data_IF_152116088456
#
_entry.id   IF_152116088456
#
_cell.length_a   1.000
_cell.length_b   1.000
_cell.length_c   1.000
_cell.angle_alpha   90.00
_cell.angle_beta   90.00
_cell.angle_gamma   90.00
#
_symmetry.space_group_name_H-M   'P 1'
#
loop_
_entity.id
_entity.type
_entity.pdbx_description
1 polymer ?
#
# COMPACT_ATOMS: atom_id res chain seq x y z
N UNK A 1 -24.50 13.86 -25.79
CA UNK A 1 -23.94 14.96 -25.78
C UNK A 1 -22.89 15.38 -24.61
N UNK A 2 -21.71 15.63 -25.22
CA UNK A 2 -20.67 15.99 -24.40
C UNK A 2 -20.91 16.93 -23.24
N UNK A 3 -20.54 16.89 -22.03
CA UNK A 3 -20.83 18.08 -21.25
C UNK A 3 -19.41 18.61 -21.19
N UNK A 4 -19.87 20.20 -21.72
CA UNK A 4 -18.97 21.06 -21.83
C UNK A 4 -18.53 21.32 -20.34
N UNK A 5 -17.47 21.65 -19.72
CA UNK A 5 -16.90 21.95 -19.02
C UNK A 5 -16.05 23.10 -19.34
N UNK A 6 -17.07 24.25 -18.98
CA UNK A 6 -16.79 25.41 -19.01
C UNK A 6 -16.29 25.60 -17.57
N UNK A 7 -15.32 27.21 -17.36
CA UNK A 7 -14.81 27.36 -15.74
C UNK A 7 -16.05 27.93 -15.04
N UNK A 8 -16.95 27.20 -14.25
CA UNK A 8 -18.04 27.60 -13.15
C UNK A 8 -18.81 26.82 -12.81
N UNK A 9 -17.88 26.08 -11.77
CA UNK A 9 -18.25 24.78 -11.50
C UNK A 9 -19.25 24.35 -10.55
N UNK A 10 -20.85 24.06 -10.88
CA UNK A 10 -22.21 24.06 -10.61
C UNK A 10 -22.21 22.41 -10.79
N UNK A 11 -22.70 21.71 -9.88
CA UNK A 11 -23.05 20.25 -9.53
C UNK A 11 -24.33 20.43 -11.34
N UNK A 12 -23.46 19.34 -11.66
CA UNK A 12 -24.94 18.73 -13.10
C UNK A 12 -26.12 18.80 -12.04
N UNK A 13 -27.04 19.70 -13.32
CA UNK A 13 -28.35 19.63 -12.69
C UNK A 13 -29.87 18.19 -13.46
N UNK A 14 -29.96 17.10 -12.43
CA UNK A 14 -31.03 16.21 -12.99
C UNK A 14 -32.24 16.94 -13.54
N UNK A 15 -32.55 16.83 -14.17
CA UNK A 15 -34.38 17.33 -14.36
C UNK A 15 -35.44 16.34 -14.71
N UNK A 16 -36.56 16.40 -13.89
CA UNK A 16 -37.42 15.23 -13.99
C UNK A 16 -38.34 15.67 -15.01
N UNK A 17 -38.72 14.18 -16.01
CA UNK A 17 -39.46 14.07 -16.98
C UNK A 17 -40.89 13.20 -16.38
N UNK A 18 -42.03 14.31 -16.22
CA UNK A 18 -43.30 14.24 -15.90
C UNK A 18 -43.78 13.20 -16.45
N UNK A 19 -45.30 12.25 -16.30
CA UNK A 19 -45.19 11.03 -17.14
C UNK A 19 -46.21 11.82 -18.68
N UNK A 20 -46.86 12.73 -18.38
CA UNK A 20 -47.21 13.65 -19.67
C UNK A 20 -46.38 13.72 -20.60
N UNK A 21 -44.87 14.43 -20.11
CA UNK A 21 -44.10 14.90 -21.26
C UNK A 21 -43.14 13.64 -21.28
N UNK A 22 -43.50 12.25 -21.31
CA UNK A 22 -42.53 10.97 -21.31
C UNK A 22 -43.16 10.54 -22.93
N UNK A 23 -42.26 10.41 -23.81
CA UNK A 23 -42.91 9.86 -25.78
C UNK A 23 -42.64 8.40 -25.40
N UNK A 24 -43.29 7.91 -25.89
CA UNK A 24 -42.95 6.19 -26.71
C UNK A 24 -42.42 6.70 -27.51
N UNK A 25 -41.10 5.28 -27.21
CA UNK A 25 -39.88 5.26 -28.11
C UNK A 25 -38.71 6.11 -27.96
N UNK A 26 -38.77 7.26 -26.71
CA UNK A 26 -38.31 7.92 -26.30
C UNK A 26 -37.18 6.70 -25.71
N UNK A 27 -35.68 7.53 -25.61
CA UNK A 27 -34.59 6.57 -25.18
C UNK A 27 -33.26 7.81 -24.13
N UNK A 28 -32.83 6.70 -23.45
CA UNK A 28 -31.80 7.43 -22.02
C UNK A 28 -30.69 6.59 -22.30
N UNK A 29 -29.37 6.74 -22.50
CA UNK A 29 -28.19 5.47 -22.23
C UNK A 29 -27.48 6.54 -21.69
N UNK A 30 -26.20 5.19 -21.28
CA UNK A 30 -25.08 5.40 -20.26
C UNK A 30 -24.06 4.72 -21.11
N UNK A 31 -23.02 4.62 -21.04
CA UNK A 31 -21.33 4.19 -21.44
C UNK A 31 -21.03 4.44 -20.65
N UNK A 32 -19.91 2.98 -20.27
CA UNK A 32 -19.17 2.75 -19.04
C UNK A 32 -18.29 1.81 -19.56
N UNK A 33 -16.92 1.90 -18.96
CA UNK A 33 -15.66 0.74 -19.05
C UNK A 33 -15.45 0.07 -17.76
N UNK A 34 -15.81 -1.22 -17.83
CA UNK A 34 -15.86 -2.17 -16.93
C UNK A 34 -13.84 -1.35 -16.10
N UNK A 35 -14.04 -1.18 -14.75
CA UNK A 35 -12.61 -1.13 -14.09
C UNK A 35 -12.32 -2.06 -13.06
N UNK A 36 -11.40 -2.56 -12.75
CA UNK A 36 -10.75 -3.42 -11.34
C UNK A 36 -11.51 -2.95 -10.41
N UNK A 37 -11.57 -1.96 -10.28
CA UNK A 37 -12.14 -1.44 -9.23
C UNK A 37 -13.90 -1.22 -9.08
N UNK A 38 -14.42 -0.98 -10.03
CA UNK A 38 -15.73 -1.29 -10.46
C UNK A 38 -16.23 -3.09 -9.86
N UNK A 39 -15.37 -3.40 -9.96
CA UNK A 39 -15.51 -4.91 -9.47
C UNK A 39 -15.26 -4.82 -8.02
N UNK A 40 -14.55 -4.26 -7.60
CA UNK A 40 -14.26 -5.11 -6.12
C UNK A 40 -15.40 -3.79 -5.27
N UNK A 41 -15.40 -2.54 -5.62
CA UNK A 41 -16.70 -1.69 -5.32
C UNK A 41 -18.53 -2.53 -5.14
N UNK A 42 -18.49 -2.95 -6.33
CA UNK A 42 -19.48 -3.77 -6.52
C UNK A 42 -19.83 -5.24 -5.60
N UNK A 43 -18.53 -6.05 -5.62
CA UNK A 43 -18.38 -7.04 -4.43
C UNK A 43 -18.78 -6.43 -3.17
N UNK A 44 -17.55 -5.50 -2.71
CA UNK A 44 -18.18 -5.14 -0.98
C UNK A 44 -19.51 -4.98 -0.89
N UNK A 45 -20.58 -4.15 -1.90
CA UNK A 45 -21.25 -3.84 -1.88
C UNK A 45 -22.83 -5.03 -1.85
N UNK A 46 -22.47 -6.00 -2.74
CA UNK A 46 -23.45 -7.33 -2.97
C UNK A 46 -23.19 -8.29 -1.71
N UNK A 47 -21.84 -8.38 -1.33
CA UNK A 47 -21.25 -9.51 -0.48
C UNK A 47 -21.25 -10.94 -1.96
N UNK A 48 -21.05 -10.53 -3.32
CA UNK A 48 -20.63 -11.40 -4.42
C UNK A 48 -19.37 -11.45 -4.33
N UNK A 49 -18.48 -12.28 -3.72
CA UNK A 49 -16.77 -12.42 -3.80
C UNK A 49 -16.38 -13.84 -4.63
N UNK A 50 -17.73 -14.30 -5.76
CA UNK A 50 -16.61 -15.43 -6.16
C UNK A 50 -15.85 -15.16 -7.27
N UNK A 51 -14.87 -16.56 -7.12
CA UNK A 51 -13.57 -16.26 -7.78
C UNK A 51 -13.37 -15.98 -8.85
N UNK A 52 -14.91 -16.31 -10.11
CA UNK A 52 -14.61 -15.88 -11.46
C UNK A 52 -14.46 -14.09 -11.66
N UNK A 53 -14.77 -13.30 -10.42
CA UNK A 53 -14.83 -11.78 -10.38
C UNK A 53 -13.24 -11.42 -9.92
N UNK A 54 -12.58 -12.18 -9.50
CA UNK A 54 -11.12 -11.47 -9.21
C UNK A 54 -10.10 -12.27 -9.41
N UNK A 55 -10.40 -13.51 -9.81
CA UNK A 55 -8.99 -14.61 -10.26
C UNK A 55 -9.39 -15.05 -11.63
N UNK A 56 -8.14 -14.23 -12.32
CA UNK A 56 -7.97 -14.74 -13.28
C UNK A 56 -7.51 -15.98 -14.23
N UNK A 57 -7.30 -16.91 -13.49
CA UNK A 57 -6.62 -18.34 -13.44
C UNK A 57 -8.13 -19.00 -13.47
N UNK A 58 -8.72 -18.56 -12.63
CA UNK A 58 -10.14 -19.57 -12.14
C UNK A 58 -11.43 -19.10 -12.85
N UNK A 59 -11.10 -17.78 -13.46
CA UNK A 59 -12.18 -17.55 -14.41
C UNK A 59 -11.91 -18.61 -15.66
N UNK A 60 -10.82 -17.71 -16.50
CA UNK A 60 -10.12 -19.04 -17.48
C UNK A 60 -10.61 -20.65 -17.62
N UNK A 61 -10.17 -21.25 -15.97
CA UNK A 61 -10.49 -22.52 -16.06
C UNK A 61 -12.20 -22.66 -16.26
N UNK A 62 -13.11 -21.79 -16.36
CA UNK A 62 -14.24 -22.06 -16.46
C UNK A 62 -14.99 -21.46 -17.39
N UNK A 63 -13.96 -21.19 -18.73
CA UNK A 63 -14.45 -20.70 -20.07
C UNK A 63 -14.67 -18.98 -20.00
N UNK A 64 -14.10 -18.41 -19.55
CA UNK A 64 -14.01 -16.88 -19.43
C UNK A 64 -12.76 -16.35 -19.84
N UNK A 65 -12.50 -15.32 -20.69
CA UNK A 65 -10.93 -14.69 -20.76
C UNK A 65 -10.47 -14.07 -20.34
N UNK A 66 -10.94 -13.50 -18.75
CA UNK A 66 -10.44 -13.13 -17.87
C UNK A 66 -11.53 -12.53 -16.77
N UNK A 67 -11.68 -11.70 -15.89
CA UNK A 67 -12.22 -11.88 -14.39
C UNK A 67 -13.18 -10.86 -14.96
N UNK A 68 -14.55 -11.38 -14.84
CA UNK A 68 -16.20 -11.06 -15.01
C UNK A 68 -16.62 -10.06 -14.34
N UNK A 69 -17.75 -9.13 -14.59
CA UNK A 69 -17.64 -8.34 -14.00
C UNK A 69 -19.43 -8.46 -13.58
N UNK A 70 -19.74 -8.64 -12.62
CA UNK A 70 -20.58 -9.10 -11.82
C UNK A 70 -21.77 -8.51 -12.92
N UNK A 71 -22.95 -9.34 -13.10
CA UNK A 71 -24.33 -9.30 -13.55
C UNK A 71 -24.93 -8.02 -13.97
N UNK A 72 -24.63 -7.84 -12.31
CA UNK A 72 -25.86 -6.88 -11.82
C UNK A 72 -25.01 -5.41 -11.58
N UNK A 73 -23.87 -5.61 -11.94
CA UNK A 73 -22.80 -4.37 -12.08
C UNK A 73 -23.96 -3.97 -13.12
N UNK A 74 -24.12 -4.39 -14.58
CA UNK A 74 -24.65 -4.27 -15.72
C UNK A 74 -25.76 -3.30 -15.56
N UNK A 75 -26.58 -4.39 -14.64
CA UNK A 75 -28.03 -4.17 -14.10
C UNK A 75 -28.14 -2.99 -13.36
N UNK A 76 -27.23 -2.09 -12.81
CA UNK A 76 -27.10 -1.48 -11.83
C UNK A 76 -27.25 0.07 -12.77
N UNK A 77 -26.44 0.14 -14.33
CA UNK A 77 -26.64 1.23 -14.72
C UNK A 77 -27.99 1.65 -15.19
N UNK A 78 -29.36 0.86 -15.45
CA UNK A 78 -30.55 0.90 -15.22
C UNK A 78 -30.75 1.77 -13.95
N UNK A 79 -30.83 1.83 -13.05
CA UNK A 79 -31.00 2.39 -11.83
C UNK A 79 -30.75 3.82 -12.51
N UNK A 80 -29.14 4.10 -12.59
CA UNK A 80 -29.03 5.58 -13.22
C UNK A 80 -29.71 6.42 -14.03
N UNK A 81 -29.79 5.67 -15.31
CA UNK A 81 -30.91 6.13 -16.41
C UNK A 81 -31.93 6.31 -15.53
N UNK A 82 -32.79 5.52 -15.41
CA UNK A 82 -34.04 5.58 -14.78
C UNK A 82 -34.13 6.83 -13.43
N UNK A 83 -33.06 6.57 -12.79
CA UNK A 83 -33.59 7.83 -11.23
C UNK A 83 -32.90 8.67 -11.71
N UNK A 84 -31.89 9.35 -12.90
CA UNK A 84 -31.07 10.29 -12.91
C UNK A 84 -31.88 11.35 -14.38
N UNK A 85 -31.90 10.20 -15.08
CA UNK A 85 -32.13 10.81 -16.55
C UNK A 85 -33.59 10.73 -17.50
N UNK A 86 -33.90 9.52 -16.86
CA UNK A 86 -35.42 9.21 -17.87
C UNK A 86 -36.41 8.33 -17.03
N UNK A 87 -37.37 8.43 -16.07
CA UNK A 87 -38.10 9.70 -16.04
C UNK A 87 -37.17 10.72 -15.05
N UNK A 88 -35.75 10.15 -14.32
CA UNK A 88 -35.09 11.16 -13.58
C UNK A 88 -35.59 11.12 -12.27
N UNK A 89 -35.28 11.98 -11.72
CA UNK A 89 -35.50 12.66 -10.08
C UNK A 89 -37.00 12.26 -9.63
N UNK A 90 -36.97 11.78 -8.42
CA UNK A 90 -38.42 10.91 -8.02
C UNK A 90 -39.00 9.91 -8.59
N UNK A 91 -38.79 9.14 -9.77
CA UNK A 91 -38.70 7.79 -10.51
C UNK A 91 -39.09 7.16 -9.22
N UNK A 92 -40.26 5.93 -9.00
CA UNK A 92 -40.41 4.88 -7.90
C UNK A 92 -40.00 3.35 -8.83
N UNK A 93 -38.69 2.75 -8.71
CA UNK A 93 -38.88 1.72 -9.17
C UNK A 93 -39.92 0.39 -8.72
N UNK A 94 -39.94 0.08 -9.33
CA UNK A 94 -41.66 -1.07 -9.36
C UNK A 94 -40.99 -2.46 -9.57
N UNK A 95 -40.65 -2.87 -10.73
CA UNK A 95 -40.21 -3.66 -11.81
C UNK A 95 -39.36 -4.06 -11.88
N UNK A 96 -38.75 -5.28 -12.93
CA UNK A 96 -37.26 -5.68 -13.26
C UNK A 96 -38.00 -7.00 -13.59
N UNK A 97 -37.54 -7.26 -15.21
CA UNK A 97 -36.69 -8.58 -15.67
C UNK A 97 -35.68 -8.48 -16.66
N UNK A 98 -34.77 -9.61 -16.02
CA UNK A 98 -33.48 -9.52 -16.92
C UNK A 98 -33.15 -10.56 -17.09
N UNK A 99 -32.52 -10.26 -18.21
CA UNK A 99 -31.64 -12.16 -18.96
C UNK A 99 -30.08 -11.36 -19.35
N UNK A 100 -29.38 -11.53 -18.75
CA UNK A 100 -27.87 -11.82 -18.76
C UNK A 100 -27.35 -12.98 -20.24
N UNK A 101 -26.43 -11.87 -21.07
CA UNK A 101 -26.42 -13.26 -22.58
C UNK A 101 -25.67 -13.32 -22.93
N UNK A 102 -24.80 -12.34 -22.33
CA UNK A 102 -23.08 -12.61 -22.89
C UNK A 102 -22.14 -12.18 -21.58
N UNK A 103 -21.36 -12.73 -21.04
CA UNK A 103 -20.19 -12.28 -19.89
C UNK A 103 -19.43 -11.01 -20.21
N UNK A 104 -19.71 -9.79 -18.97
CA UNK A 104 -18.57 -8.56 -19.57
C UNK A 104 -17.20 -8.67 -19.02
N UNK A 105 -16.43 -8.61 -19.38
CA UNK A 105 -15.30 -8.73 -18.72
C UNK A 105 -14.01 -7.15 -18.18
N UNK A 106 -13.58 -7.10 -17.26
CA UNK A 106 -12.78 -6.13 -17.19
C UNK A 106 -11.89 -5.43 -18.60
N UNK A 107 -12.32 -4.16 -18.61
CA UNK A 107 -11.60 -3.56 -19.77
C UNK A 107 -12.68 -3.49 -20.77
N UNK A 108 -13.95 -3.84 -20.98
CA UNK A 108 -14.66 -3.89 -21.90
C UNK A 108 -15.58 -2.55 -21.67
N UNK A 109 -16.39 -2.17 -22.80
CA UNK A 109 -16.71 -0.66 -22.96
C UNK A 109 -18.31 -1.36 -22.87
N UNK A 110 -19.07 -0.92 -21.94
CA UNK A 110 -20.92 -1.10 -22.38
C UNK A 110 -21.32 -0.09 -22.00
N UNK A 111 -22.52 -0.16 -23.32
CA UNK A 111 -23.86 0.87 -23.39
C UNK A 111 -24.92 0.25 -23.11
N UNK A 112 -25.76 0.85 -21.79
CA UNK A 112 -26.67 0.12 -21.06
C UNK A 112 -27.94 1.41 -22.00
N UNK A 113 -28.73 0.61 -22.51
CA UNK A 113 -29.62 1.78 -22.76
C UNK A 113 -31.37 1.44 -22.47
N UNK A 114 -32.24 2.34 -22.62
CA UNK A 114 -33.53 2.65 -21.82
C UNK A 114 -34.62 2.66 -23.15
N UNK A 115 -35.66 2.32 -23.82
CA UNK A 115 -36.55 2.75 -24.47
C UNK A 115 -38.13 2.33 -24.29
N UNK A 116 -38.45 3.52 -23.85
CA UNK A 116 -40.22 4.05 -23.50
C UNK A 116 -40.84 2.96 -24.76
N UNK A 117 -41.24 1.44 -23.74
CA UNK A 117 -42.09 0.33 -24.34
C UNK A 117 -43.74 0.79 -24.43
N UNK A 118 -44.28 1.17 -23.14
CA UNK A 118 -45.54 1.47 -23.15
C UNK A 118 -46.07 2.36 -21.91
N UNK A 119 -46.61 3.17 -22.19
CA UNK A 119 -47.21 4.23 -20.73
C UNK A 119 -48.56 3.69 -20.33
N UNK A 120 -49.11 3.76 -19.13
CA UNK A 120 -50.27 3.41 -18.46
C UNK A 120 -51.10 4.48 -17.71
N UNK A 121 -51.49 4.86 -18.17
CA UNK A 121 -51.92 6.51 -17.83
C UNK A 121 -53.06 6.45 -16.02
N UNK A 122 -53.62 5.51 -15.76
CA UNK A 122 -54.13 5.27 -14.86
C UNK A 122 -53.25 4.82 -13.08
N UNK A 123 -52.20 4.69 -14.08
CA UNK A 123 -51.23 4.70 -12.46
C UNK A 123 -49.98 4.76 -12.76
N UNK A 124 -49.77 6.28 -13.75
CA UNK A 124 -48.77 6.87 -14.11
C UNK A 124 -47.40 5.79 -14.15
N UNK A 125 -47.67 4.96 -15.15
CA UNK A 125 -46.66 3.63 -14.98
C UNK A 125 -46.10 3.83 -16.22
N UNK A 126 -44.60 3.95 -16.41
CA UNK A 126 -43.80 3.43 -18.02
C UNK A 126 -43.18 2.30 -17.53
N UNK A 127 -43.41 1.55 -18.99
CA UNK A 127 -42.52 0.23 -19.31
C UNK A 127 -41.94 0.53 -20.15
N UNK A 128 -40.02 -0.12 -19.65
CA UNK A 128 -38.93 0.41 -20.53
C UNK A 128 -38.45 -0.85 -21.17
N UNK A 129 -38.24 -0.78 -22.36
CA UNK A 129 -37.06 -1.74 -22.89
C UNK A 129 -35.77 -1.27 -22.64
N UNK A 130 -35.46 -2.53 -22.33
CA UNK A 130 -33.95 -2.50 -21.32
C UNK A 130 -32.76 -3.32 -22.47
N UNK A 131 -31.69 -2.80 -22.76
CA UNK A 131 -30.47 -3.35 -23.26
C UNK A 131 -29.16 -2.99 -23.11
N UNK A 132 -28.12 -3.93 -23.24
CA UNK A 132 -26.92 -3.50 -22.93
C UNK A 132 -26.40 -4.40 -24.09
N UNK A 133 -24.90 -3.21 -24.91
CA UNK A 133 -24.14 -4.35 -25.73
C UNK A 133 -22.37 -3.37 -25.36
N UNK A 134 -21.61 -4.45 -26.09
CA UNK A 134 -20.50 -4.33 -25.54
C UNK A 134 -19.51 -3.05 -26.78
N UNK A 135 -18.71 -3.53 -26.79
CA UNK A 135 -18.07 -1.78 -27.79
C UNK A 135 -17.90 -2.75 -29.02
N UNK A 136 -17.96 -3.75 -29.30
CA UNK A 136 -18.22 -4.88 -30.67
C UNK A 136 -19.63 -5.42 -31.14
N UNK A 137 -20.47 -4.53 -30.35
CA UNK A 137 -22.21 -4.79 -30.56
C UNK A 137 -22.60 -6.14 -30.15
N UNK A 138 -21.93 -7.03 -29.30
CA UNK A 138 -22.35 -8.05 -28.87
C UNK A 138 -23.47 -7.83 -27.42
N UNK A 139 -24.69 -8.21 -27.45
CA UNK A 139 -25.52 -7.96 -26.50
C UNK A 139 -25.13 -8.80 -25.33
N UNK A 140 -25.25 -7.96 -24.22
CA UNK A 140 -24.53 -8.45 -23.25
C UNK A 140 -25.87 -8.56 -21.90
N UNK A 141 -26.99 -7.63 -21.97
CA UNK A 141 -28.24 -7.74 -21.15
C UNK A 141 -29.34 -7.27 -21.73
N UNK A 142 -30.44 -7.84 -21.83
CA UNK A 142 -31.99 -7.59 -22.53
C UNK A 142 -32.92 -8.09 -20.89
N UNK A 143 -33.77 -6.99 -21.88
CA UNK A 143 -35.12 -7.08 -20.10
C UNK A 143 -36.14 -5.79 -20.03
N UNK A 144 -37.11 -5.95 -18.98
CA UNK A 144 -37.87 -5.12 -19.44
C UNK A 144 -37.63 -4.37 -17.59
N UNK A 145 -38.02 -2.71 -17.56
CA UNK A 145 -38.37 -2.27 -16.55
C UNK A 145 -39.60 -1.43 -16.52
N UNK A 146 -40.37 -1.58 -15.00
CA UNK A 146 -41.21 -0.80 -15.06
C UNK A 146 -41.28 0.22 -13.64
N UNK A 147 -41.76 1.81 -14.04
CA UNK A 147 -41.77 2.62 -12.87
C UNK A 147 -42.56 3.42 -13.31
N UNK A 148 -42.82 3.95 -11.65
CA UNK A 148 -44.11 5.50 -11.78
C UNK A 148 -43.45 6.65 -11.74
N UNK A 149 -43.59 6.75 -12.85
CA UNK A 149 -42.83 8.13 -13.31
C UNK A 149 -43.46 9.70 -12.42
N UNK A 150 -42.70 10.68 -12.28
CA UNK A 150 -43.33 11.84 -11.28
C UNK A 150 -44.11 12.48 -11.51
N UNK A 151 -44.95 13.25 -10.82
CA UNK A 151 -45.89 14.08 -11.20
C UNK A 151 -45.91 15.28 -10.99
N UNK A 152 -44.33 15.88 -10.61
CA UNK A 152 -43.75 17.25 -10.88
C UNK A 152 -42.43 17.00 -11.14
N UNK A 153 -42.04 18.46 -11.76
CA UNK A 153 -40.93 18.88 -12.46
C UNK A 153 -40.04 18.95 -11.37
N UNK A 154 -38.90 18.56 -11.40
CA UNK A 154 -37.83 19.06 -9.84
C UNK A 154 -36.63 19.13 -10.92
N UNK A 155 -36.18 20.10 -10.79
CA UNK A 155 -34.75 20.52 -11.10
C UNK A 155 -34.04 20.47 -9.60
N UNK A 156 -32.77 19.34 -9.38
CA UNK A 156 -32.11 19.22 -8.41
C UNK A 156 -30.80 18.33 -9.04
N UNK A 157 -29.80 19.69 -7.67
CA UNK A 157 -28.45 19.46 -8.06
C UNK A 157 -27.72 17.92 -8.02
N UNK A 158 -27.30 17.22 -8.81
CA UNK A 158 -26.63 15.31 -8.91
C UNK A 158 -25.87 15.95 -7.19
N UNK A 159 -26.19 15.10 -5.92
CA UNK A 159 -25.20 15.26 -5.44
C UNK A 159 -24.35 14.06 -6.14
N UNK A 160 -23.08 14.37 -6.07
CA UNK A 160 -21.68 13.80 -6.56
C UNK A 160 -21.03 13.45 -5.24
N UNK A 161 -21.28 11.88 -5.34
CA UNK A 161 -20.82 11.37 -4.12
C UNK A 161 -19.23 11.21 -3.75
N UNK A 162 -18.50 11.32 -2.66
CA UNK A 162 -17.27 11.15 -2.49
C UNK A 162 -16.63 10.37 -3.53
N UNK A 163 -15.49 10.41 -3.53
CA UNK A 163 -14.91 9.55 -4.26
C UNK A 163 -14.74 8.02 -3.65
N UNK A 164 -14.88 7.25 -3.83
CA UNK A 164 -14.62 5.67 -3.53
C UNK A 164 -13.48 5.00 -3.97
N UNK A 165 -12.49 4.77 -2.89
CA UNK A 165 -11.36 3.87 -3.61
C UNK A 165 -11.28 2.44 -2.36
N UNK A 166 -11.10 1.20 -3.26
CA UNK A 166 -10.72 -0.05 -2.75
C UNK A 166 -9.49 0.68 -2.18
N UNK A 167 -8.90 -0.08 -1.00
CA UNK A 167 -7.39 0.16 -0.70
C UNK A 167 -6.83 -2.08 -0.36
N UNK A 168 -5.98 -1.65 -0.89
CA UNK A 168 -5.42 -2.98 -1.13
C UNK A 168 -4.31 -3.39 0.09
N UNK A 169 -4.46 -4.31 0.73
CA UNK A 169 -3.33 -4.46 1.41
C UNK A 169 -2.19 -5.61 1.49
N UNK A 170 -2.33 -6.09 0.20
CA UNK A 170 -1.82 -7.11 -1.25
C UNK A 170 -0.64 -7.06 -0.51
N UNK A 171 0.38 -6.12 -0.38
CA UNK A 171 1.68 -5.92 -0.20
C UNK A 171 2.14 -7.08 0.94
N UNK A 172 1.17 -6.45 2.06
CA UNK A 172 1.87 -7.51 3.73
C UNK A 172 1.80 -9.07 3.27
N UNK A 173 0.26 -9.57 3.11
CA UNK A 173 0.38 -10.88 2.45
C UNK A 173 1.36 -11.17 1.51
N UNK A 174 1.47 -10.50 0.21
CA UNK A 174 2.06 -11.02 -0.28
C UNK A 174 4.21 -11.21 0.56
N UNK A 175 4.47 -10.13 0.73
CA UNK A 175 5.54 -10.14 2.04
C UNK A 175 5.53 -11.20 2.81
N UNK A 176 4.68 -11.63 3.66
CA UNK A 176 4.88 -12.98 4.65
C UNK A 176 4.55 -13.76 3.39
N UNK A 177 3.61 -14.28 2.39
CA UNK A 177 3.59 -15.69 1.70
C UNK A 177 5.36 -15.45 0.92
N UNK A 178 5.95 -14.54 1.04
CA UNK A 178 7.15 -14.91 -0.06
C UNK A 178 8.50 -15.33 1.09
N UNK A 179 7.88 -14.68 2.23
CA UNK A 179 8.95 -15.33 3.30
C UNK A 179 8.56 -16.60 3.45
N UNK A 180 7.74 -17.01 3.62
CA UNK A 180 7.63 -18.43 4.32
C UNK A 180 8.23 -19.33 3.05
N UNK A 181 8.09 -18.93 2.08
CA UNK A 181 8.14 -19.77 0.40
C UNK A 181 9.93 -19.58 0.49
N UNK A 182 10.62 -18.60 0.77
CA UNK A 182 11.89 -18.48 0.12
C UNK A 182 12.95 -18.54 1.14
N UNK A 183 12.76 -18.34 2.82
CA UNK A 183 13.22 -18.08 3.61
C UNK A 183 13.05 -19.33 5.02
N UNK A 184 14.02 -20.03 5.38
CA UNK A 184 13.77 -20.73 6.61
C UNK A 184 14.04 -20.30 7.76
N UNK A 185 12.86 -20.63 9.08
CA UNK A 185 12.85 -19.77 10.22
C UNK A 185 14.46 -19.23 10.55
N UNK A 186 14.75 -18.07 10.63
CA UNK A 186 15.97 -17.51 10.99
C UNK A 186 15.97 -17.18 12.53
N UNK A 187 17.08 -17.31 13.12
CA UNK A 187 17.67 -17.50 14.62
C UNK A 187 17.68 -16.06 14.69
N UNK A 188 16.38 -15.60 16.04
CA UNK A 188 16.43 -13.91 15.87
C UNK A 188 16.93 -13.69 17.55
N UNK A 189 17.46 -13.36 17.76
CA UNK A 189 17.78 -12.87 19.22
C UNK A 189 16.60 -11.99 19.83
N UNK A 190 16.09 -11.98 20.43
CA UNK A 190 14.59 -10.97 21.16
C UNK A 190 15.40 -10.64 22.15
N UNK A 191 15.50 -9.18 22.13
CA UNK A 191 15.88 -8.02 23.45
C UNK A 191 15.41 -7.76 24.36
N UNK A 192 15.15 -8.20 25.72
CA UNK A 192 14.22 -7.84 26.97
C UNK A 192 12.48 -7.97 26.58
N UNK A 193 11.95 -8.61 25.76
CA UNK A 193 10.11 -9.07 25.60
C UNK A 193 9.81 -9.05 26.94
N UNK A 194 9.72 -7.81 27.86
CA UNK A 194 9.44 -7.93 28.89
C UNK A 194 7.97 -7.19 29.18
N UNK A 195 7.27 -7.04 27.96
CA UNK A 195 5.78 -6.38 27.80
C UNK A 195 5.14 -7.61 27.21
N UNK A 196 3.99 -7.78 27.01
CA UNK A 196 3.13 -8.12 26.24
C UNK A 196 3.34 -8.14 24.80
N UNK A 197 3.15 -7.09 24.37
CA UNK A 197 3.39 -6.53 22.78
C UNK A 197 4.48 -6.88 22.30
N UNK A 198 5.21 -6.89 23.35
CA UNK A 198 7.05 -7.08 22.64
C UNK A 198 7.12 -8.87 22.54
N UNK A 199 6.82 -9.62 23.45
CA UNK A 199 6.50 -10.99 23.62
C UNK A 199 5.54 -11.66 22.61
N UNK A 200 4.13 -11.22 22.41
CA UNK A 200 3.44 -11.84 21.18
C UNK A 200 4.02 -11.65 20.33
N UNK A 201 4.55 -10.23 19.73
CA UNK A 201 5.44 -10.47 18.49
C UNK A 201 6.42 -11.01 17.81
N UNK A 202 7.41 -11.54 18.93
CA UNK A 202 8.13 -12.68 18.52
C UNK A 202 7.53 -13.49 18.69
N UNK A 203 6.82 -14.18 19.51
CA UNK A 203 6.42 -15.53 19.16
C UNK A 203 5.33 -15.66 18.05
N UNK A 204 4.36 -14.38 17.49
CA UNK A 204 3.63 -14.52 16.45
C UNK A 204 4.94 -14.68 15.27
N UNK A 205 5.75 -14.24 14.97
CA UNK A 205 6.54 -14.77 14.04
C UNK A 205 6.83 -15.77 13.82
N UNK A 206 7.14 -16.35 15.36
CA UNK A 206 7.90 -17.42 15.17
C UNK A 206 6.56 -18.81 14.46
N UNK A 207 5.64 -18.69 15.10
CA UNK A 207 4.23 -19.54 14.87
C UNK A 207 4.09 -19.21 13.22
N UNK A 208 4.52 -18.04 12.62
CA UNK A 208 4.67 -17.45 11.09
C UNK A 208 5.44 -18.55 10.20
N UNK A 209 6.40 -19.22 11.33
CA UNK A 209 7.93 -20.16 10.53
C UNK A 209 8.97 -18.75 10.42
N UNK A 210 8.91 -17.85 10.38
CA UNK A 210 9.73 -16.50 9.84
C UNK A 210 10.78 -16.68 11.01
N UNK A 211 11.11 -16.72 11.97
CA UNK A 211 11.86 -16.69 13.16
C UNK A 211 12.10 -17.89 14.01
N UNK A 212 13.05 -17.96 14.51
CA UNK A 212 13.34 -19.13 15.52
C UNK A 212 13.98 -18.34 16.62
N UNK A 213 13.21 -17.77 17.84
CA UNK A 213 13.51 -16.88 18.63
C UNK A 213 14.34 -17.27 19.76
N UNK A 214 15.62 -16.62 20.47
CA UNK A 214 16.08 -16.75 21.30
C UNK A 214 15.85 -15.76 22.60
N UNK A 215 15.16 -15.55 23.54
CA UNK A 215 14.97 -14.73 24.51
C UNK A 215 15.55 -14.28 25.50
N UNK A 216 16.04 -13.13 25.22
CA UNK A 216 17.21 -12.28 26.20
C UNK A 216 16.28 -11.32 27.40
N UNK A 217 16.44 -11.64 28.55
CA UNK A 217 16.01 -10.75 29.53
C UNK A 217 15.82 -11.24 30.60
N UNK A 218 15.25 -10.48 32.31
CA UNK A 218 14.99 -11.06 33.31
C UNK A 218 13.68 -12.09 33.15
N UNK A 219 14.35 -13.73 33.26
CA UNK A 219 13.48 -14.76 33.03
C UNK A 219 12.08 -14.51 33.35
N UNK A 220 12.27 -14.55 35.29
CA UNK A 220 11.25 -14.77 36.17
C UNK A 220 9.97 -13.46 35.22
N UNK A 221 10.46 -12.52 34.91
CA UNK A 221 9.25 -11.37 34.83
C UNK A 221 8.45 -11.61 32.81
N UNK A 222 9.69 -12.04 31.94
CA UNK A 222 9.24 -13.09 30.96
C UNK A 222 8.08 -13.91 30.75
N UNK A 223 8.09 -15.04 31.80
CA UNK A 223 7.53 -15.89 32.11
C UNK A 223 6.24 -15.40 32.52
N UNK A 224 6.23 -14.43 33.75
CA UNK A 224 5.18 -13.46 34.65
C UNK A 224 4.18 -13.31 33.27
N UNK A 225 5.09 -12.34 32.34
CA UNK A 225 4.00 -11.51 31.27
C UNK A 225 3.69 -12.56 30.22
N UNK A 226 4.38 -14.06 30.20
CA UNK A 226 3.71 -15.00 29.60
C UNK A 226 2.48 -15.62 29.78
N UNK A 227 2.60 -15.79 31.52
CA UNK A 227 1.94 -16.13 32.19
C UNK A 227 0.11 -15.85 32.03
N UNK A 228 0.31 -13.54 32.38
CA UNK A 228 -0.50 -13.24 32.60
C UNK A 228 -0.87 -13.06 31.08
N UNK A 229 -0.59 -12.87 29.92
CA UNK A 229 -1.19 -13.26 28.57
C UNK A 229 -1.75 -14.11 27.86
N UNK A 230 -1.74 -15.43 28.43
CA UNK A 230 -1.61 -16.78 28.47
C UNK A 230 -0.86 -17.21 27.28
N UNK A 231 0.34 -17.03 26.67
CA UNK A 231 1.22 -17.46 26.04
C UNK A 231 1.95 -18.26 26.12
N UNK A 232 2.18 -19.59 25.55
CA UNK A 232 2.96 -20.39 25.76
C UNK A 232 4.34 -20.08 24.73
N UNK A 233 5.50 -20.29 25.84
CA UNK A 233 6.97 -20.40 25.63
C UNK A 233 7.99 -21.26 25.32
N UNK A 234 6.59 -22.64 25.45
CA UNK A 234 7.16 -23.86 24.70
C UNK A 234 8.46 -24.37 25.57
N UNK A 235 9.58 -24.79 24.69
CA UNK A 235 10.97 -25.18 24.34
C UNK A 235 12.10 -23.93 24.02
N UNK A 236 11.20 -22.50 24.28
CA UNK A 236 12.28 -21.69 23.64
C UNK A 236 13.45 -21.06 24.27
N UNK A 237 14.32 -20.35 23.94
CA UNK A 237 15.63 -20.46 24.47
C UNK A 237 15.20 -19.72 25.33
N UNK A 238 15.33 -18.71 27.07
CA UNK A 238 15.67 -18.43 27.77
C UNK A 238 16.50 -17.45 28.10
N UNK A 239 17.45 -16.92 27.73
CA UNK A 239 18.51 -16.61 28.30
C UNK A 239 18.79 -15.24 29.38
N UNK A 240 18.82 -15.46 30.96
CA UNK A 240 18.45 -14.85 31.84
C UNK A 240 19.73 -13.52 31.87
N UNK A 241 19.27 -12.53 32.38
CA UNK A 241 19.39 -11.36 32.20
C UNK A 241 19.20 -10.18 33.78
N UNK A 242 19.73 -9.42 34.13
CA UNK A 242 19.18 -8.92 35.32
C UNK A 242 18.17 -7.80 35.39
N UNK A 243 18.32 -6.86 33.87
CA UNK A 243 17.91 -5.75 33.75
C UNK A 243 18.28 -5.64 31.91
N UNK A 244 17.97 -4.12 31.51
CA UNK A 244 17.57 -4.00 30.13
C UNK A 244 19.11 -3.65 29.36
N UNK A 245 19.83 -3.24 30.08
CA UNK A 245 21.25 -3.22 29.67
C UNK A 245 21.78 -4.06 29.36
N UNK A 246 22.01 -4.92 30.25
CA UNK A 246 22.42 -6.63 30.59
C UNK A 246 22.01 -7.30 29.16
N UNK A 247 20.95 -7.03 29.12
CA UNK A 247 19.79 -7.94 27.89
C UNK A 247 20.30 -7.60 26.76
N UNK A 248 20.63 -6.16 26.77
CA UNK A 248 21.11 -5.63 25.44
C UNK A 248 22.78 -6.49 25.27
N UNK A 249 23.41 -6.00 25.91
CA UNK A 249 24.59 -6.24 25.86
C UNK A 249 25.01 -7.88 25.71
N UNK A 250 24.20 -8.84 26.74
CA UNK A 250 24.39 -10.17 26.10
C UNK A 250 23.66 -10.76 24.92
N UNK A 251 22.52 -10.08 24.68
CA UNK A 251 22.08 -9.88 22.88
C UNK A 251 23.20 -9.80 22.11
N UNK A 252 23.64 -8.60 22.00
CA UNK A 252 25.28 -8.46 21.17
C UNK A 252 26.48 -9.49 21.14
N UNK A 253 26.55 -9.76 22.42
CA UNK A 253 27.64 -11.28 22.79
C UNK A 253 26.85 -12.61 21.83
N UNK A 254 25.22 -13.08 21.80
CA UNK A 254 25.06 -13.89 21.05
C UNK A 254 25.38 -13.68 19.92
N UNK A 255 24.92 -12.48 19.46
CA UNK A 255 25.09 -12.49 17.35
C UNK A 255 26.45 -12.25 17.12
N UNK A 256 27.56 -12.16 18.19
CA UNK A 256 29.10 -11.90 17.83
C UNK A 256 29.50 -13.60 17.94
N UNK A 257 28.65 -14.79 18.65
CA UNK A 257 29.04 -15.60 18.83
C UNK A 257 28.46 -16.61 17.85
N UNK A 258 27.33 -15.78 16.38
CA UNK A 258 27.14 -16.36 15.49
C UNK A 258 25.85 -17.45 16.09
N UNK A 259 25.03 -17.40 17.32
CA UNK A 259 23.59 -17.87 17.49
C UNK A 259 22.58 -16.99 17.26
N UNK A 260 22.56 -15.67 16.64
CA UNK A 260 21.69 -15.49 15.75
C UNK A 260 22.05 -14.65 14.49
N UNK A 261 21.09 -14.17 13.69
CA UNK A 261 21.30 -13.44 12.07
C UNK A 261 20.65 -12.77 12.26
N UNK A 262 19.38 -12.25 13.07
CA UNK A 262 18.66 -11.31 13.69
C UNK A 262 18.59 -10.90 15.00
N UNK A 263 18.15 -9.43 14.81
CA UNK A 263 18.38 -8.62 16.12
C UNK A 263 17.03 -7.86 16.72
N UNK A 264 15.98 -8.49 17.30
CA UNK A 264 14.54 -7.77 17.46
C UNK A 264 14.37 -7.03 18.85
N UNK A 265 14.26 -5.90 18.22
CA UNK A 265 14.06 -5.24 19.75
C UNK A 265 12.71 -5.45 20.72
N UNK A 266 12.64 -5.63 21.76
CA UNK A 266 11.47 -5.94 23.03
C UNK A 266 11.07 -4.47 23.43
N UNK A 267 11.32 -4.41 24.76
CA UNK A 267 10.25 -3.39 25.91
C UNK A 267 11.50 -2.46 26.01
N UNK A 268 12.46 -2.60 25.70
CA UNK A 268 14.02 -1.54 26.29
C UNK A 268 13.70 -0.21 25.70
N UNK A 269 14.63 0.89 26.30
CA UNK A 269 14.57 2.13 25.11
C UNK A 269 15.68 1.63 23.70
N UNK A 270 15.41 2.53 22.87
CA UNK A 270 16.01 2.03 21.21
C UNK A 270 17.13 2.29 21.91
N UNK A 271 17.80 3.90 22.00
CA UNK A 271 18.82 3.65 22.82
C UNK A 271 20.00 2.92 23.32
N UNK A 272 19.25 2.13 24.12
CA UNK A 272 20.14 1.12 25.12
C UNK A 272 20.73 -0.04 24.15
N UNK A 273 19.23 -0.19 23.18
CA UNK A 273 20.12 -1.25 22.33
C UNK A 273 20.92 -0.79 20.75
N UNK A 274 20.98 0.40 20.67
CA UNK A 274 21.68 0.63 19.66
C UNK A 274 22.53 1.10 20.31
N UNK A 275 22.61 1.84 20.98
CA UNK A 275 24.35 2.14 22.32
C UNK A 275 25.19 0.92 22.51
N UNK A 276 24.27 -0.39 22.63
CA UNK A 276 25.04 -1.70 22.52
C UNK A 276 25.80 -2.27 21.35
N UNK A 277 24.81 -2.20 20.63
CA UNK A 277 24.99 -2.25 19.20
C UNK A 277 26.24 -1.57 18.37
N UNK A 278 26.30 -0.25 18.44
CA UNK A 278 27.31 0.88 18.08
C UNK A 278 28.67 0.76 19.32
N UNK A 279 28.48 -0.39 20.06
CA UNK A 279 29.85 -0.09 21.08
C UNK A 279 31.17 -0.62 20.28
N UNK A 280 31.78 0.61 20.17
CA UNK A 280 33.86 0.62 19.76
C UNK A 280 34.18 -1.23 19.55
N UNK A 281 34.13 -1.89 21.10
CA UNK A 281 34.87 -3.18 20.80
C UNK A 281 34.21 -4.29 21.00
N UNK A 282 33.07 -4.45 21.71
CA UNK A 282 31.97 -5.11 21.81
C UNK A 282 30.74 -5.05 20.89
N UNK A 283 30.51 -4.45 20.23
CA UNK A 283 29.46 -4.35 19.41
C UNK A 283 29.55 -4.77 17.80
N UNK A 284 28.54 -4.77 17.25
CA UNK A 284 28.24 -5.27 16.02
C UNK A 284 28.73 -4.28 14.45
N UNK A 285 29.29 -3.28 14.62
CA UNK A 285 29.66 -2.40 13.99
C UNK A 285 30.83 -2.80 12.72
N UNK A 286 30.40 -2.43 11.50
CA UNK A 286 30.53 -2.84 10.80
C UNK A 286 31.28 -1.44 10.00
N UNK A 287 31.75 -1.63 8.37
CA UNK A 287 32.35 -0.52 8.60
C UNK A 287 31.40 0.58 7.59
N UNK A 288 29.88 0.19 7.76
CA UNK A 288 28.79 0.76 7.61
C UNK A 288 28.58 1.74 8.91
N UNK A 289 27.99 2.66 8.51
CA UNK A 289 27.14 3.69 9.82
C UNK A 289 25.59 2.92 9.62
N UNK A 290 25.20 3.43 10.77
CA UNK A 290 23.61 2.15 11.21
C UNK A 290 23.00 3.60 10.78
N UNK A 291 21.55 3.07 9.91
CA UNK A 291 20.92 3.71 9.92
C UNK A 291 19.28 2.58 9.41
N UNK A 292 18.04 3.98 9.72
CA UNK A 292 17.12 2.93 9.79
C UNK A 292 16.19 3.30 8.43
N UNK A 293 15.60 2.06 7.96
CA UNK A 293 14.49 2.58 6.73
C UNK A 293 12.79 1.91 6.82
N UNK A 294 12.36 2.91 6.82
CA UNK A 294 10.93 2.25 6.86
C UNK A 294 10.31 1.56 5.25
N UNK A 295 9.87 0.95 5.55
CA UNK A 295 9.22 0.40 4.43
C UNK A 295 7.56 0.20 4.26
N UNK A 296 6.82 1.25 3.17
CA UNK A 296 5.43 1.74 3.17
C UNK A 296 4.84 1.08 2.11
N UNK A 297 3.74 0.46 2.42
CA UNK A 297 3.14 -0.06 1.64
C UNK A 297 2.04 1.16 1.40
N UNK A 298 2.10 2.30 0.69
CA UNK A 298 1.14 3.15 0.50
C UNK A 298 -0.22 2.85 -0.72
N UNK A 299 -1.39 2.61 -0.55
CA UNK A 299 -2.66 2.20 -1.26
C UNK A 299 -2.26 2.93 -2.68
N UNK A 300 -2.48 4.35 -2.20
CA UNK A 300 -2.60 5.23 -4.02
C UNK A 300 -1.20 5.45 -4.30
N UNK A 301 -0.06 4.08 -4.01
CA UNK A 301 1.38 4.10 -4.67
C UNK A 301 1.85 2.90 -5.28
N UNK A 302 2.19 3.11 -6.33
CA UNK A 302 2.23 1.27 -7.00
C UNK A 302 3.22 0.40 -6.79
N UNK A 303 4.63 0.78 -6.04
CA UNK A 303 5.41 0.32 -5.41
C UNK A 303 5.60 0.75 -3.67
N UNK A 304 6.54 -0.40 -3.17
CA UNK A 304 6.77 0.33 -1.65
C UNK A 304 7.74 1.37 -1.73
N UNK A 305 7.53 1.98 -0.94
CA UNK A 305 8.42 3.25 -0.70
C UNK A 305 9.28 3.00 0.70
N UNK A 306 10.28 3.03 0.47
CA UNK A 306 11.56 3.46 1.26
C UNK A 306 11.91 4.53 2.11
N UNK A 307 11.79 4.87 2.95
CA UNK A 307 11.70 6.30 4.00
C UNK A 307 13.20 6.44 4.59
N UNK A 308 14.15 6.88 4.41
CA UNK A 308 15.38 6.85 5.09
C UNK A 308 16.26 8.41 5.38
N UNK A 309 16.98 8.43 6.35
CA UNK A 309 16.74 7.80 7.61
C UNK A 309 15.73 8.60 8.25
N UNK A 310 15.38 7.60 9.46
CA UNK A 310 13.87 8.24 9.96
C UNK A 310 13.53 7.75 11.32
N UNK A 311 14.80 7.61 12.00
CA UNK A 311 14.78 7.09 13.14
C UNK A 311 15.92 6.92 13.70
N UNK A 312 17.15 7.35 13.64
CA UNK A 312 18.56 6.63 13.75
C UNK A 312 19.42 7.96 13.79
N UNK A 313 20.16 8.86 12.32
CA UNK A 313 20.70 9.91 12.62
C UNK A 313 19.84 11.15 12.35
N UNK A 314 20.41 11.62 13.59
CA UNK A 314 19.54 13.13 13.26
C UNK A 314 19.83 14.35 12.58
N UNK A 315 20.82 14.15 12.44
CA UNK A 315 21.28 15.30 11.13
C UNK A 315 22.36 15.02 10.34
N UNK A 316 22.13 14.06 9.54
CA UNK A 316 23.02 12.90 8.79
C UNK A 316 24.14 14.47 7.88
N UNK A 317 25.03 14.37 7.97
CA UNK A 317 26.18 15.04 7.16
C UNK A 317 26.37 14.12 5.82
N UNK A 318 27.24 14.89 4.55
CA UNK A 318 27.09 14.28 3.09
C UNK A 318 27.53 12.79 3.33
N UNK A 319 28.73 12.79 4.53
CA UNK A 319 29.57 11.45 4.04
C UNK A 319 28.75 10.44 4.98
N UNK A 320 27.26 10.29 6.10
CA UNK A 320 26.66 9.71 6.95
C UNK A 320 25.56 9.41 5.87
N UNK A 321 25.24 10.38 4.80
CA UNK A 321 24.40 10.16 3.78
C UNK A 321 24.71 9.24 3.56
N UNK A 322 25.74 8.87 2.46
CA UNK A 322 26.20 8.01 1.72
C UNK A 322 26.11 6.88 2.36
N UNK A 323 26.51 6.41 3.26
CA UNK A 323 26.09 5.09 4.22
C UNK A 323 24.39 4.71 4.33
N UNK A 324 23.98 5.76 4.41
CA UNK A 324 22.23 5.77 4.93
C UNK A 324 21.64 5.19 3.26
N UNK A 325 22.20 5.83 2.08
CA UNK A 325 21.28 5.27 0.98
C UNK A 325 21.51 3.86 0.75
N UNK A 326 23.16 3.82 0.46
CA UNK A 326 23.36 2.37 0.04
C UNK A 326 23.34 1.13 0.66
N UNK A 327 22.99 1.55 2.76
CA UNK A 327 21.82 0.82 2.84
C UNK A 327 20.42 0.61 2.58
N UNK A 328 19.77 1.69 2.33
CA UNK A 328 18.52 1.57 1.95
C UNK A 328 18.72 0.67 0.17
N UNK A 329 19.47 0.57 -0.39
CA UNK A 329 19.76 0.33 -1.76
C UNK A 329 19.87 -1.07 -1.81
N UNK A 330 20.93 -1.51 -0.78
CA UNK A 330 21.04 -3.16 -0.89
C UNK A 330 20.26 -3.75 -0.17
N UNK A 331 18.89 -2.93 1.36
CA UNK A 331 17.70 -3.80 1.21
C UNK A 331 16.74 -3.77 -0.08
N UNK A 332 16.53 -2.50 -0.35
CA UNK A 332 15.42 -3.15 -1.14
C UNK A 332 15.98 -3.79 -2.93
N UNK A 333 17.16 -3.81 -3.12
CA UNK A 333 17.75 -5.24 -3.90
C UNK A 333 17.12 -6.57 -3.17
N UNK A 334 17.64 -7.07 -1.77
CA UNK A 334 17.48 -7.90 -1.19
C UNK A 334 16.36 -7.95 -1.05
N UNK A 335 14.86 -7.30 -1.19
CA UNK A 335 13.75 -7.58 -1.11
C UNK A 335 12.73 -7.31 -2.43
N UNK A 336 14.12 -7.59 -3.76
CA UNK A 336 13.57 -8.07 -4.87
C UNK A 336 13.42 -7.17 -5.82
N UNK A 337 13.45 -5.65 -5.82
CA UNK A 337 13.66 -4.23 -6.87
C UNK A 337 14.61 -4.28 -7.67
N UNK A 338 14.49 -4.98 -8.54
CA UNK A 338 15.14 -5.06 -9.76
C UNK A 338 16.25 -3.49 -9.87
N UNK A 339 15.65 -2.32 -9.84
CA UNK A 339 16.19 -1.18 -10.50
C UNK A 339 16.09 0.00 -9.35
N UNK A 340 16.49 -0.20 -8.19
CA UNK A 340 15.91 1.39 -7.07
C UNK A 340 16.55 2.64 -7.56
N UNK A 341 15.41 3.61 -7.23
CA UNK A 341 15.44 4.71 -7.64
C UNK A 341 15.34 5.27 -6.54
N UNK A 342 16.42 6.03 -6.43
CA UNK A 342 16.76 7.08 -5.12
C UNK A 342 16.26 8.46 -5.75
N UNK A 343 15.27 9.37 -5.12
CA UNK A 343 14.85 10.66 -4.93
C UNK A 343 16.05 11.39 -3.17
N UNK A 344 16.67 12.07 -3.88
CA UNK A 344 17.36 12.98 -2.63
C UNK A 344 16.37 13.61 -2.26
N UNK A 345 15.55 13.37 -1.17
CA UNK A 345 14.52 15.16 -0.99
C UNK A 345 14.99 16.44 -0.95
N UNK A 346 14.78 17.47 -1.07
CA UNK A 346 15.08 18.64 -0.67
C UNK A 346 13.78 19.70 -1.23
N UNK A 347 13.59 20.18 -0.38
CA UNK A 347 12.32 21.33 -0.25
C UNK A 347 12.42 21.76 -1.87
N UNK A 348 13.30 22.17 -2.72
CA UNK A 348 12.86 22.30 -4.11
C UNK A 348 13.76 21.57 -5.03
N UNK A 349 13.34 21.65 -5.93
CA UNK A 349 14.37 20.73 -7.01
C UNK A 349 15.32 21.57 -7.73
N UNK A 350 15.82 22.91 -7.76
CA UNK A 350 16.80 23.32 -7.95
C UNK A 350 17.57 23.16 -7.02
N UNK A 351 19.71 23.31 -7.42
CA UNK A 351 20.33 23.71 -6.90
C UNK A 351 20.09 25.18 -6.18
N UNK A 352 20.42 25.28 -4.46
CA UNK A 352 20.03 26.50 -3.80
C UNK A 352 21.12 26.75 -3.38
N UNK A 353 22.23 27.51 -3.08
CA UNK A 353 23.25 27.74 -1.93
C UNK A 353 22.64 28.09 -0.60
N UNK A 354 21.51 28.13 -0.12
CA UNK A 354 20.91 28.65 0.94
C UNK A 354 20.09 27.52 1.39
N UNK A 355 20.14 26.56 0.50
CA UNK A 355 19.59 25.59 1.14
C UNK A 355 20.51 24.00 1.25
N UNK A 356 21.48 24.18 2.34
CA UNK A 356 22.25 22.97 1.72
C UNK A 356 22.17 21.60 1.76
N UNK A 357 20.90 21.15 1.73
CA UNK A 357 20.07 19.63 1.36
C UNK A 357 20.35 19.53 -0.65
N UNK A 358 20.27 20.92 -0.92
CA UNK A 358 20.26 20.32 -2.19
C UNK A 358 21.63 20.72 -2.94
N UNK A 359 22.24 21.21 -2.16
CA UNK A 359 24.09 21.06 -2.44
C UNK A 359 24.17 19.50 -2.09
N UNK A 360 23.94 18.55 -0.93
CA UNK A 360 24.45 17.68 -1.06
C UNK A 360 23.60 16.58 -1.96
N UNK A 361 22.28 17.24 -2.60
CA UNK A 361 21.52 15.65 -3.02
C UNK A 361 22.34 16.15 -4.11
N UNK A 362 23.02 17.06 -5.07
CA UNK A 362 24.08 17.42 -6.11
C UNK A 362 25.26 16.34 -5.94
N UNK A 363 25.85 16.37 -4.66
CA UNK A 363 26.88 15.58 -4.57
C UNK A 363 26.73 13.97 -4.41
N UNK A 364 25.75 13.43 -3.87
CA UNK A 364 24.91 12.12 -4.11
C UNK A 364 24.75 11.47 -4.93
N UNK A 365 24.38 12.52 -6.29
CA UNK A 365 23.93 12.10 -7.53
C UNK A 365 25.42 12.06 -8.41
N UNK A 366 26.07 13.02 -7.97
CA UNK A 366 27.40 12.72 -8.91
C UNK A 366 28.78 11.54 -8.38
N UNK A 367 28.12 11.28 -6.80
CA UNK A 367 29.02 10.25 -6.46
C UNK A 367 28.35 8.81 -6.73
N UNK A 368 26.79 8.55 -6.93
CA UNK A 368 26.51 7.61 -8.07
C UNK A 368 26.90 7.68 -9.06
N UNK A 369 26.63 8.36 -10.00
CA UNK A 369 27.67 8.69 -11.44
C UNK A 369 28.99 8.25 -11.61
N UNK A 370 29.54 8.52 -10.50
CA UNK A 370 31.39 8.08 -10.74
C UNK A 370 31.10 6.43 -9.44
N UNK A 371 30.42 6.06 -9.12
CA UNK A 371 30.41 4.20 -8.73
C UNK A 371 30.81 4.97 -7.42
N UNK A 372 30.72 5.34 -6.65
CA UNK A 372 31.09 5.90 -5.17
C UNK A 372 29.25 5.08 -4.57
N UNK A 373 28.42 5.42 -5.24
CA UNK A 373 26.78 4.77 -4.44
C UNK A 373 26.77 3.89 -5.64
N UNK A 374 26.62 2.74 -5.33
CA UNK A 374 26.16 1.64 -6.45
C UNK A 374 24.42 0.96 -6.45
N UNK A 375 24.27 0.11 -7.46
CA UNK A 375 22.93 -0.29 -7.67
C UNK A 375 21.35 -0.13 -7.54
N UNK A 376 21.44 1.85 -7.97
CA UNK A 376 20.34 2.34 -7.90
C UNK A 376 20.60 3.39 -9.27
N UNK A 377 19.74 3.97 -9.73
CA UNK A 377 19.52 5.21 -10.28
C UNK A 377 19.28 6.37 -9.38
N UNK A 378 20.28 7.24 -9.46
CA UNK A 378 20.32 8.04 -8.13
C UNK A 378 19.70 10.00 -8.59
N UNK A 379 18.87 10.45 -7.94
CA UNK A 379 18.88 12.11 -8.47
C UNK A 379 18.18 13.02 -7.42
N UNK A 380 18.51 13.95 -7.28
CA UNK A 380 17.92 15.30 -6.55
C UNK A 380 18.75 16.66 -7.11
N UNK A 381 18.63 17.64 -6.11
CA UNK A 381 17.21 17.46 -5.47
C UNK A 381 15.80 17.57 -6.04
N UNK A 382 15.25 16.62 -5.64
CA UNK A 382 13.74 16.75 -5.65
C UNK A 382 13.02 17.06 -4.85
N UNK A 383 11.76 17.95 -4.85
CA UNK A 383 10.46 18.04 -3.72
C UNK A 383 10.00 16.11 -4.11
N UNK A 384 9.11 16.52 -2.44
CA UNK A 384 8.29 15.51 -2.50
C UNK A 384 7.33 14.84 -3.43
N UNK A 385 6.50 16.14 -3.88
CA UNK A 385 5.59 16.11 -5.23
C UNK A 385 6.16 15.47 -6.98
N UNK A 386 7.54 15.82 -6.53
CA UNK A 386 8.01 15.60 -8.00
C UNK A 386 8.69 14.52 -7.72
N UNK A 387 9.37 13.37 -6.92
CA UNK A 387 9.72 12.46 -6.60
C UNK A 387 8.85 11.17 -6.76
N UNK A 388 7.03 11.44 -6.61
CA UNK A 388 6.74 10.33 -6.31
C UNK A 388 5.20 10.86 -7.42
N UNK A 389 5.24 11.88 -8.42
CA UNK A 389 4.10 12.37 -9.05
C UNK A 389 4.77 12.35 -10.42
N UNK A 390 4.40 11.43 -11.17
CA UNK A 390 4.85 11.97 -12.55
C UNK A 390 4.29 13.30 -13.19
N UNK A 391 3.25 13.32 -12.94
CA UNK A 391 2.47 14.59 -13.42
C UNK A 391 2.61 15.49 -12.79
N UNK A 392 3.18 15.94 -11.62
CA UNK A 392 4.29 17.17 -11.22
C UNK A 392 5.16 17.26 -11.81
N UNK A 393 6.41 16.16 -11.98
CA UNK A 393 7.53 16.52 -12.59
C UNK A 393 7.08 16.85 -13.62
N UNK A 394 6.57 16.33 -14.42
CA UNK A 394 6.06 16.75 -16.02
C UNK A 394 5.83 18.38 -16.27
N UNK A 395 4.93 18.44 -15.24
CA UNK A 395 4.56 20.53 -15.02
C UNK A 395 5.52 21.40 -14.66
N UNK A 396 6.75 20.42 -13.74
CA UNK A 396 7.95 21.23 -13.73
C UNK A 396 9.27 21.16 -14.68
N UNK A 397 8.54 20.01 -15.31
CA UNK A 397 9.75 20.38 -16.66
C UNK A 397 11.03 19.52 -16.10
N UNK A 398 10.84 18.41 -15.01
CA UNK A 398 12.01 17.50 -14.49
C UNK A 398 12.04 16.74 -15.60
N UNK A 399 13.50 16.54 -16.24
CA UNK A 399 13.63 15.27 -16.89
C UNK A 399 14.81 14.21 -16.00
N UNK A 400 14.24 13.17 -15.96
CA UNK A 400 14.86 12.57 -14.83
C UNK A 400 14.12 11.16 -14.90
N UNK A 401 15.63 9.87 -14.89
CA UNK A 401 14.68 8.65 -14.34
C UNK A 401 14.66 8.25 -12.82
N UNK A 402 14.53 9.00 -12.32
CA UNK A 402 13.85 9.04 -10.60
C UNK A 402 12.63 9.79 -10.53
N UNK A 403 12.59 10.79 -11.17
CA UNK A 403 11.59 11.97 -10.72
C UNK A 403 10.00 11.18 -10.88
N UNK A 404 8.99 11.62 -10.14
CA UNK A 404 7.66 10.83 -10.14
C UNK A 404 7.57 9.54 -10.36
N UNK A 405 8.44 8.35 -9.85
CA UNK A 405 8.97 6.98 -9.98
C UNK A 405 9.17 6.59 -8.56
N UNK A 406 9.96 7.54 -8.11
CA UNK A 406 11.24 7.21 -6.91
C UNK A 406 10.69 5.86 -5.74
N UNK A 407 11.40 5.26 -5.84
CA UNK A 407 10.58 4.09 -4.16
C UNK A 407 11.65 4.03 -3.66
N UNK A 408 13.10 4.82 -3.45
CA UNK A 408 13.84 5.06 -2.22
C UNK A 408 13.60 6.57 -2.06
N UNK A 409 13.48 7.40 -1.33
CA UNK A 409 12.86 8.61 -0.56
C UNK A 409 14.05 8.62 0.78
N UNK A 410 15.28 9.50 0.18
CA UNK A 410 16.27 9.89 1.06
C UNK A 410 16.10 11.43 1.56
N UNK A 411 15.54 11.32 2.98
CA UNK A 411 15.06 12.56 3.52
C UNK A 411 16.35 13.35 4.18
N UNK A 412 16.39 14.72 4.21
CA UNK A 412 17.07 15.36 4.47
C UNK A 412 17.99 15.48 5.91
N UNK A 413 16.63 14.71 6.81
CA UNK A 413 16.93 14.69 8.53
C UNK A 413 15.99 13.95 9.19
N UNK A 414 16.48 13.40 10.67
CA UNK A 414 15.30 12.32 11.01
C UNK A 414 13.85 13.19 10.84
N UNK A 415 14.39 14.08 11.83
CA UNK A 415 12.65 14.77 11.77
C UNK A 415 11.51 14.06 10.64
N UNK A 416 12.14 14.57 9.12
CA UNK A 416 11.15 14.73 8.30
C UNK A 416 10.99 13.83 7.78
N UNK A 417 12.01 12.31 8.02
CA UNK A 417 11.92 11.23 7.74
C UNK A 417 10.59 10.88 8.72
N UNK A 418 10.60 11.11 9.74
CA UNK A 418 10.06 10.46 10.94
C UNK A 418 8.08 10.89 10.69
N UNK A 419 8.47 12.64 10.42
CA UNK A 419 6.95 12.84 10.04
C UNK A 419 6.58 12.05 9.02
N UNK A 420 7.17 11.86 8.04
CA UNK A 420 6.91 11.66 6.59
C UNK A 420 6.15 10.59 6.69
N UNK A 421 6.55 9.45 7.41
CA UNK A 421 6.40 8.07 7.07
C UNK A 421 5.30 7.81 8.43
N UNK A 422 5.16 8.55 9.63
CA UNK A 422 3.95 9.01 10.15
C UNK A 422 2.76 8.99 9.68
N UNK A 423 2.88 10.13 8.72
CA UNK A 423 1.75 10.50 8.09
C UNK A 423 1.05 9.78 6.87
N UNK A 424 2.10 9.08 6.29
CA UNK A 424 1.37 7.75 5.42
C UNK A 424 0.98 6.69 6.13
N UNK A 425 1.53 6.61 7.39
CA UNK A 425 0.56 5.81 8.11
C UNK A 425 -0.42 5.92 8.34
N UNK A 426 -0.63 7.02 9.16
CA UNK A 426 -2.12 7.63 9.85
C UNK A 426 -2.75 8.63 8.86
N UNK A 427 -2.58 8.82 7.75
CA UNK A 427 -3.16 9.60 7.07
C UNK A 427 -3.84 8.92 5.76
N UNK A 428 -2.73 8.09 5.34
CA UNK A 428 -2.64 7.49 3.93
C UNK A 428 -3.32 5.83 4.00
N UNK A 429 -3.30 5.46 5.43
CA UNK A 429 -3.58 3.90 5.56
C UNK A 429 -2.38 3.09 5.04
N UNK A 430 -1.26 3.35 4.81
CA UNK A 430 -0.13 2.91 4.58
C UNK A 430 0.54 2.04 5.61
N UNK A 431 0.53 0.49 5.05
CA UNK A 431 1.06 -0.88 5.89
C UNK A 431 2.83 -0.15 6.10
N UNK A 432 3.18 -0.70 7.12
CA UNK A 432 4.60 -0.08 7.27
C UNK A 432 5.50 -1.20 7.83
N UNK A 433 6.89 -1.83 7.48
CA UNK A 433 7.73 -1.94 8.19
C UNK A 433 9.19 -1.30 8.62
N UNK A 434 9.68 -1.23 9.36
CA UNK A 434 11.10 -0.68 10.31
C UNK A 434 11.73 -1.98 10.15
N UNK A 435 13.48 -1.37 9.75
CA UNK A 435 14.56 -2.28 9.91
C UNK A 435 15.86 -1.05 10.15
N UNK A 436 16.74 -1.61 10.92
CA UNK A 436 17.78 -0.62 11.25
C UNK A 436 18.87 -1.96 10.32
N UNK A 437 19.77 -1.34 9.71
CA UNK A 437 20.64 -1.40 8.86
C UNK A 437 22.16 -1.11 8.98
N UNK A 438 23.03 -1.65 8.35
CA UNK A 438 24.57 -0.98 8.77
C UNK A 438 25.18 -1.98 9.98
N UNK A 439 24.79 -2.45 10.21
CA UNK A 439 25.45 -3.53 11.82
C UNK A 439 25.47 -4.71 11.02
N UNK A 440 26.10 -5.45 11.71
CA UNK A 440 26.49 -7.20 11.40
C UNK A 440 25.71 -7.88 10.95
N UNK A 441 24.54 -7.86 11.55
CA UNK A 441 22.52 -8.35 11.27
C UNK A 441 21.88 -7.36 11.19
N UNK A 442 21.02 -7.44 10.50
CA UNK A 442 19.59 -6.67 10.45
C UNK A 442 18.93 -6.69 11.99
N UNK A 443 18.55 -5.64 11.86
CA UNK A 443 17.59 -5.27 13.44
C UNK A 443 16.49 -4.59 13.03
N UNK A 444 15.20 -5.39 13.81
CA UNK A 444 13.94 -5.21 14.11
C UNK A 444 13.72 -4.32 14.68
N UNK A 445 13.60 -3.01 14.53
CA UNK A 445 12.96 -1.96 15.44
C UNK A 445 11.81 -1.60 15.10
N UNK A 446 11.08 -1.86 16.24
CA UNK A 446 9.15 -1.55 16.09
C UNK A 446 9.02 -0.42 17.55
N UNK A 447 8.29 0.34 17.42
CA UNK A 447 7.50 0.92 18.46
C UNK A 447 6.88 -0.02 19.13
N UNK A 448 6.15 1.00 20.51
CA UNK A 448 5.52 0.36 21.14
C UNK A 448 3.66 0.49 20.80
N UNK A 449 3.56 1.72 19.81
CA UNK A 449 2.64 1.58 19.19
C UNK A 449 2.12 1.12 17.39
N UNK A 450 2.92 0.58 17.42
CA UNK A 450 3.23 -0.50 16.02
C UNK A 450 2.36 -1.38 16.32
N UNK A 451 1.64 -1.77 15.11
CA UNK A 451 0.48 -2.82 14.91
C UNK A 451 1.09 -4.21 15.19
N UNK A 452 0.39 -5.14 15.16
CA UNK A 452 1.25 -6.89 15.01
C UNK A 452 1.07 -7.10 13.48
N UNK A 453 0.70 -6.34 12.42
CA UNK A 453 1.11 -6.45 11.41
C UNK A 453 2.65 -5.89 10.69
N UNK A 454 2.19 -4.62 11.32
CA UNK A 454 3.65 -3.97 11.48
C UNK A 454 5.01 -4.85 12.18
N UNK A 455 4.81 -5.15 13.08
CA UNK A 455 5.39 -5.75 13.45
C UNK A 455 6.31 -7.42 12.75
N UNK A 456 5.02 -8.52 12.21
CA UNK A 456 5.46 -9.24 11.31
C UNK A 456 6.21 -8.82 9.98
N UNK A 457 5.65 -7.80 9.28
CA UNK A 457 5.82 -7.16 7.97
C UNK A 457 7.52 -6.66 8.63
N UNK A 458 7.93 -6.26 9.66
CA UNK A 458 9.28 -5.68 9.78
C UNK A 458 10.18 -7.06 10.17
N UNK A 459 9.76 -8.20 10.73
CA UNK A 459 10.49 -9.36 11.18
C UNK A 459 10.31 -10.43 9.66
N UNK A 460 9.25 -10.36 9.00
CA UNK A 460 9.62 -11.03 7.06
C UNK A 460 10.52 -10.63 6.30
N UNK A 461 10.40 -8.84 6.72
CA UNK A 461 11.56 -7.76 5.39
C UNK A 461 12.98 -8.33 6.24
N UNK A 462 13.17 -8.62 7.35
CA UNK A 462 14.47 -8.74 7.63
C UNK A 462 14.97 -9.91 7.99
N UNK A 463 14.27 -10.55 7.46
CA UNK A 463 14.33 -12.39 7.17
C UNK A 463 14.52 -12.52 5.60
N UNK A 464 13.72 -11.88 5.21
CA UNK A 464 14.20 -11.77 3.39
C UNK A 464 15.68 -11.29 3.27
N UNK A 465 16.14 -9.98 4.02
CA UNK A 465 16.88 -9.27 3.96
C UNK A 465 18.73 -10.38 4.08
N UNK A 466 18.01 -11.43 5.33
CA UNK A 466 18.94 -12.20 6.40
C UNK A 466 19.59 -12.65 5.11
N UNK A 467 18.24 -13.65 4.48
CA UNK A 467 18.75 -14.68 4.05
C UNK A 467 19.11 -13.95 2.22
N UNK A 468 18.88 -12.88 1.73
CA UNK A 468 19.65 -12.19 1.18
C UNK A 468 21.46 -11.85 1.43
N UNK A 469 21.79 -11.92 2.02
CA UNK A 469 22.99 -11.61 2.81
C UNK A 469 23.86 -12.93 2.72
N UNK A 470 23.13 -13.85 3.72
CA UNK A 470 23.61 -15.44 3.19
C UNK A 470 24.41 -15.98 2.11
N UNK A 471 23.62 -15.76 1.00
CA UNK A 471 23.60 -15.91 -0.52
C UNK A 471 24.60 -14.89 -1.35
N UNK A 472 24.79 -13.70 -0.78
CA UNK A 472 24.93 -12.70 -2.01
C UNK A 472 26.39 -11.95 -1.11
N UNK A 473 26.07 -12.08 0.49
CA UNK A 473 27.00 -11.31 1.04
C UNK A 473 27.00 -10.03 1.48
N UNK A 474 27.69 -8.72 2.60
CA UNK A 474 27.41 -7.69 2.12
C UNK A 474 28.08 -7.30 1.16
N UNK A 475 27.10 -6.29 0.40
CA UNK A 475 27.78 -5.21 -0.14
C UNK A 475 29.00 -4.50 0.00
N UNK A 476 30.37 -4.39 -0.35
CA UNK A 476 31.22 -3.67 0.03
C UNK A 476 30.86 -2.36 -0.43
N UNK A 477 31.38 -0.99 0.01
CA UNK A 477 31.28 0.52 -0.36
C UNK A 477 32.90 0.06 -1.36
N UNK A 478 32.57 0.81 -1.89
CA UNK A 478 33.90 1.08 -3.11
C UNK A 478 34.83 1.97 -3.29
#
# INVERSE_FOLDING_TARGET
MEASNGPGGGAPIARTRVFDAIALGETASVTRTVAKNDVELFAAASGDYNPTHFDATFAKSHGFEGPVAHGMWVAAQLSDLLGNRLPGPGTIYVGQELRFLAPVIVGDTVTVTITVKEKRAATRTVLFDCSAVKQDGTAVLSGLAEVVAPDKVLEIPLIVPATVSVQHHDHYEQLIARCRREVQPIACVVVHPCERTALEGALDAAAAGIITPILVGPAARIRAVAAEAGLDLGELELVDTPHSHASAAKAVELIRAGRGELLMKGSLHSDELLGAVVAKDTGLRTERRISHVFIMSVPTYPEPLFITDAAVNIEPDLETKIHIVQNAIDLAIGLGVAEPRVAVLSAVENINPKIPTTLEAAALCKMAERGQITGALVDGPLAFDNAISPEAARIKGIVSPVAGRANILLVPDLESGNMLAKNLSFLSNADAAGIVLGARVPIILTSRADSVQTRMASAATAALYAQYLRVHGPRKMP
#
